data_IF_409104427558
#
_entry.id   IF_409104427558
#
_cell.length_a   1.000
_cell.length_b   1.000
_cell.length_c   1.000
_cell.angle_alpha   90.00
_cell.angle_beta   90.00
_cell.angle_gamma   90.00
#
_symmetry.space_group_name_H-M   'P 1'
#
loop_
_entity.id
_entity.type
_entity.pdbx_description
1 polymer ?
#
# COMPACT_ATOMS: atom_id res chain seq x y z
N UNK A 1 15.47 -17.55 14.88
CA UNK A 1 14.29 -16.85 13.83
C UNK A 1 15.72 -15.66 13.13
N UNK A 2 16.27 -16.49 11.71
CA UNK A 2 17.13 -15.28 11.77
C UNK A 2 16.23 -14.17 11.34
N UNK A 3 16.78 -13.17 11.38
CA UNK A 3 16.13 -11.72 11.09
C UNK A 3 16.69 -11.19 9.36
N UNK A 4 15.56 -11.62 9.04
CA UNK A 4 15.58 -11.52 7.45
C UNK A 4 16.03 -9.73 7.11
N UNK A 5 17.56 -9.46 6.84
CA UNK A 5 17.92 -8.29 6.39
C UNK A 5 17.23 -8.06 5.46
N UNK A 6 16.24 -6.65 5.86
CA UNK A 6 15.48 -5.37 4.50
C UNK A 6 16.53 -4.73 3.97
N UNK A 7 16.43 -5.06 2.81
CA UNK A 7 16.94 -4.47 1.57
C UNK A 7 15.91 -3.46 0.91
N UNK A 8 14.20 -3.76 0.63
CA UNK A 8 14.01 -2.75 0.00
C UNK A 8 12.33 -2.73 0.63
N UNK A 9 11.69 -1.60 0.80
CA UNK A 9 10.34 -1.57 0.80
C UNK A 9 9.40 -3.31 0.69
N UNK A 10 9.98 -3.81 -0.75
CA UNK A 10 9.34 -5.26 -1.19
C UNK A 10 9.49 -6.08 -0.47
N UNK A 11 10.33 -5.87 1.06
CA UNK A 11 10.37 -7.46 1.67
C UNK A 11 9.47 -7.35 2.69
N UNK A 12 9.01 -6.54 3.10
CA UNK A 12 7.61 -6.34 3.92
C UNK A 12 6.98 -6.70 2.97
N UNK A 13 6.27 -7.90 3.65
CA UNK A 13 4.75 -8.58 3.44
C UNK A 13 3.76 -7.51 3.79
N UNK A 14 3.81 -6.89 4.92
CA UNK A 14 2.12 -5.76 4.54
C UNK A 14 2.30 -4.70 3.69
N UNK A 15 3.46 -4.36 2.88
CA UNK A 15 3.50 -3.36 2.32
C UNK A 15 3.10 -4.01 0.79
N UNK A 16 3.56 -5.82 0.21
CA UNK A 16 2.97 -6.67 -1.18
C UNK A 16 1.50 -6.30 -0.48
N UNK A 17 1.07 -6.89 0.44
CA UNK A 17 -0.29 -6.93 0.56
C UNK A 17 -1.26 -5.48 0.37
N UNK A 18 -0.43 -4.09 0.67
CA UNK A 18 -1.20 -2.96 0.45
C UNK A 18 -1.22 -2.64 -1.28
N UNK A 19 0.10 -2.94 -2.12
CA UNK A 19 -0.12 -2.82 -3.64
C UNK A 19 -0.75 -4.06 -4.02
N UNK A 20 -0.84 -5.16 -3.75
CA UNK A 20 -1.49 -6.07 -4.38
C UNK A 20 -3.60 -5.51 -4.11
N UNK A 21 -3.75 -5.11 -2.98
CA UNK A 21 -4.79 -4.22 -2.62
C UNK A 21 -5.68 -3.06 -3.60
N UNK A 22 -4.58 -3.03 -3.79
CA UNK A 22 -4.35 -1.46 -5.11
C UNK A 22 -4.60 -1.75 -6.79
N UNK A 23 -3.66 -2.86 -6.59
CA UNK A 23 -4.07 -3.61 -7.90
C UNK A 23 -5.33 -4.34 -8.46
N UNK A 24 -5.60 -5.07 -6.98
CA UNK A 24 -6.87 -5.88 -7.40
C UNK A 24 -7.96 -4.48 -7.69
N UNK A 25 -8.06 -3.81 -6.94
CA UNK A 25 -9.24 -3.01 -6.79
C UNK A 25 -9.01 -1.97 -8.07
N UNK A 26 -7.71 -1.69 -9.14
CA UNK A 26 -7.76 -1.20 -10.29
C UNK A 26 -8.54 -1.89 -11.61
N UNK A 27 -7.80 -3.28 -11.29
CA UNK A 27 -8.68 -4.17 -11.93
C UNK A 27 -10.02 -4.72 -12.24
N UNK A 28 -10.42 -5.17 -10.88
CA UNK A 28 -11.94 -6.05 -10.30
C UNK A 28 -12.90 -4.64 -9.93
N UNK A 29 -12.34 -3.63 -9.24
CA UNK A 29 -13.59 -2.91 -8.66
C UNK A 29 -13.64 -1.59 -9.25
N UNK A 30 -12.64 -0.94 -9.86
CA UNK A 30 -12.84 -0.19 -10.32
C UNK A 30 -13.60 0.15 -11.89
N UNK A 31 -13.56 -1.13 -12.41
CA UNK A 31 -14.56 -1.15 -13.48
C UNK A 31 -15.93 -1.09 -13.14
N UNK A 32 -16.34 -1.59 -12.62
CA UNK A 32 -17.61 -2.31 -11.72
C UNK A 32 -17.90 -0.89 -11.19
N UNK A 33 -17.41 -0.17 -10.48
CA UNK A 33 -18.15 1.28 -9.99
C UNK A 33 -18.07 2.17 -11.02
N UNK A 34 -17.24 2.83 -11.85
CA UNK A 34 -17.63 3.32 -12.99
C UNK A 34 -18.52 3.37 -13.88
N UNK A 35 -19.52 1.91 -13.66
CA UNK A 35 -20.77 1.98 -14.49
C UNK A 35 -21.86 2.81 -13.78
N UNK A 36 -21.93 2.94 -12.47
CA UNK A 36 -22.81 3.72 -12.10
C UNK A 36 -22.97 5.08 -12.05
N UNK A 37 -23.30 6.29 -11.86
CA UNK A 37 -23.11 7.48 -11.12
C UNK A 37 -22.59 7.71 -10.01
N UNK A 38 -23.36 7.27 -8.74
CA UNK A 38 -22.94 7.27 -7.47
C UNK A 38 -21.44 6.31 -7.59
N UNK A 39 -21.64 5.43 -7.88
CA UNK A 39 -20.03 4.67 -8.05
C UNK A 39 -18.96 5.56 -8.68
N UNK A 40 -18.89 6.18 -10.00
CA UNK A 40 -17.71 6.85 -9.90
C UNK A 40 -17.30 8.24 -8.86
N UNK A 41 -18.38 8.82 -8.25
CA UNK A 41 -18.35 9.20 -7.18
C UNK A 41 -17.64 8.82 -6.25
N UNK A 42 -17.44 7.60 -5.75
CA UNK A 42 -17.02 6.97 -4.61
C UNK A 42 -15.49 6.06 -5.32
N UNK A 43 -15.37 5.72 -6.27
CA UNK A 43 -14.38 5.81 -6.89
C UNK A 43 -12.94 6.63 -6.62
N UNK A 44 -13.19 7.63 -7.39
CA UNK A 44 -12.21 9.21 -6.96
C UNK A 44 -11.22 8.62 -5.28
N UNK A 45 -12.38 8.45 -4.57
CA UNK A 45 -11.79 9.03 -2.89
C UNK A 45 -11.48 7.55 -2.11
N UNK A 46 -11.72 6.35 -3.47
CA UNK A 46 -10.88 5.08 -2.71
C UNK A 46 -9.86 5.03 -3.47
N UNK A 47 -9.54 5.06 -4.49
CA UNK A 47 -8.36 5.21 -5.40
C UNK A 47 -7.53 6.06 -4.91
N UNK A 48 -7.42 7.39 -4.14
CA UNK A 48 -6.76 8.50 -3.45
C UNK A 48 -6.29 7.58 -1.92
N UNK A 49 -7.48 6.99 -1.85
CA UNK A 49 -6.80 6.26 0.27
C UNK A 49 -6.27 5.31 -0.37
N UNK A 50 -6.53 4.32 -1.32
CA UNK A 50 -5.75 3.04 -1.38
C UNK A 50 -4.28 3.27 -1.84
N UNK A 51 -4.35 4.45 -2.95
CA UNK A 51 -2.63 4.80 -3.39
C UNK A 51 -2.21 5.54 -2.01
N UNK A 52 -2.59 6.10 -1.02
CA UNK A 52 -1.84 6.64 0.00
C UNK A 52 -1.54 5.88 1.12
N UNK A 53 -1.94 4.66 1.01
CA UNK A 53 -1.47 3.69 2.06
C UNK A 53 -0.23 3.10 1.33
N UNK A 54 -0.05 2.80 0.13
CA UNK A 54 1.35 2.73 -0.36
C UNK A 54 2.29 3.72 -0.18
N UNK A 55 2.10 4.82 -0.61
CA UNK A 55 2.74 5.82 -0.77
C UNK A 55 3.33 6.68 0.52
N UNK A 56 2.07 6.42 2.00
CA UNK A 56 2.98 6.39 3.46
C UNK A 56 3.85 5.93 4.00
N UNK A 57 3.55 3.85 3.36
CA UNK A 57 4.52 3.15 4.03
C UNK A 57 5.75 3.26 2.99
N UNK A 58 5.91 3.63 1.73
CA UNK A 58 7.23 4.41 1.37
C UNK A 58 7.70 5.44 1.79
N UNK A 59 7.10 6.85 2.25
CA UNK A 59 8.04 7.71 3.08
C UNK A 59 8.08 7.06 4.05
N UNK A 60 7.45 6.23 4.80
CA UNK A 60 7.85 5.69 6.45
C UNK A 60 9.26 4.69 6.04
N UNK A 61 9.61 3.73 5.11
CA UNK A 61 10.80 2.83 5.25
C UNK A 61 11.70 4.18 4.17
N UNK A 62 11.61 5.16 3.52
CA UNK A 62 12.53 6.25 3.69
C UNK A 62 13.15 6.63 4.65
N UNK A 63 12.19 7.21 5.36
CA UNK A 63 12.43 8.24 6.37
C UNK A 63 13.45 7.16 8.08
N UNK A 64 13.49 5.75 7.58
CA UNK A 64 13.77 5.00 8.60
C UNK A 64 14.92 4.06 7.49
N UNK A 65 15.30 4.78 6.47
CA UNK A 65 16.63 4.56 5.79
C UNK A 65 17.76 5.24 6.77
N UNK A 66 17.38 6.53 7.22
CA UNK A 66 18.67 7.03 7.75
C UNK A 66 18.17 7.25 9.51
N UNK A 67 17.23 6.13 9.82
CA UNK A 67 17.50 5.78 11.69
C UNK A 67 17.04 4.32 11.71
N UNK A 68 17.81 3.66 12.11
CA UNK A 68 17.99 2.04 11.82
C UNK A 68 16.46 1.60 12.84
N UNK A 69 15.66 0.44 11.75
CA UNK A 69 14.65 0.23 12.77
C UNK A 69 15.18 -0.78 13.86
N UNK A 70 15.03 -0.57 14.98
CA UNK A 70 14.27 -1.80 16.43
C UNK A 70 13.56 -2.90 15.63
N UNK A 71 14.00 -3.82 15.89
CA UNK A 71 13.63 -5.22 15.04
C UNK A 71 12.54 -5.62 15.97
N UNK A 72 12.30 -5.27 17.69
CA UNK A 72 11.20 -5.36 18.25
C UNK A 72 9.63 -4.63 18.41
N UNK A 73 9.52 -4.34 17.52
CA UNK A 73 8.34 -3.23 17.61
C UNK A 73 7.07 -4.21 16.41
N UNK A 74 7.87 -5.35 15.57
CA UNK A 74 6.66 -5.80 14.78
C UNK A 74 7.12 -7.56 15.48
#
# INVERSE_FOLDING_TARGET
MERKKIKSIEDFEVYKKAVKLFEDFLEEDLPILKRSFTGRTLVGNQLRCLDSICANMEEGYERKSGKEINPSLF
#
